data_IF_752836215880
#
_entry.id   IF_752836215880
#
_cell.length_a   1.000
_cell.length_b   1.000
_cell.length_c   1.000
_cell.angle_alpha   90.00
_cell.angle_beta   90.00
_cell.angle_gamma   90.00
#
_symmetry.space_group_name_H-M   'P 1'
#
loop_
_entity.id
_entity.type
_entity.pdbx_description
1 polymer ?
#
# COMPACT_ATOMS: atom_id res chain seq x y z
N UNK A 1 -10.52 2.78 -22.69
CA UNK A 1 -11.16 1.87 -21.38
C UNK A 1 -12.57 1.16 -22.12
N UNK A 2 -12.46 -0.31 -21.25
CA UNK A 2 -13.09 -0.80 -22.04
C UNK A 2 -14.35 -1.27 -20.52
N UNK A 3 -15.59 -2.01 -21.43
CA UNK A 3 -16.52 -2.44 -19.97
C UNK A 3 -16.56 -3.89 -20.69
N UNK A 4 -16.38 -4.53 -19.28
CA UNK A 4 -16.45 -5.94 -19.40
C UNK A 4 -17.79 -6.18 -18.58
N UNK A 5 -18.60 -6.80 -18.57
CA UNK A 5 -20.12 -7.16 -17.94
C UNK A 5 -20.06 -5.75 -17.26
N UNK A 6 -20.31 -5.58 -15.74
CA UNK A 6 -20.16 -4.64 -14.67
C UNK A 6 -19.29 -4.49 -14.31
N UNK A 7 -17.87 -4.42 -14.96
CA UNK A 7 -16.37 -3.81 -14.28
C UNK A 7 -15.95 -2.80 -15.92
N UNK A 8 -15.20 -1.91 -15.17
CA UNK A 8 -14.39 -0.81 -16.29
C UNK A 8 -12.95 -1.29 -16.13
N UNK A 9 -12.17 -1.58 -17.20
CA UNK A 9 -10.62 -2.01 -17.40
C UNK A 9 -10.11 -0.88 -18.68
N UNK A 10 -8.79 -0.42 -17.85
CA UNK A 10 -7.82 0.36 -18.69
C UNK A 10 -6.79 -0.19 -19.29
N UNK A 11 -6.12 -0.50 -20.25
CA UNK A 11 -4.70 -1.08 -20.83
C UNK A 11 -3.93 -0.08 -20.45
N UNK A 12 -2.69 -0.55 -19.60
CA UNK A 12 -1.46 0.14 -19.57
C UNK A 12 -0.54 -0.84 -20.49
N UNK A 13 0.83 0.54 -20.97
CA UNK A 13 1.46 -0.11 -22.27
C UNK A 13 2.81 -1.08 -20.94
N UNK A 14 3.40 -1.67 -22.08
CA UNK A 14 4.12 -3.10 -21.66
C UNK A 14 5.37 -2.47 -20.56
N UNK A 15 5.80 -0.88 -21.40
CA UNK A 15 6.76 -0.04 -20.80
C UNK A 15 5.94 0.24 -19.11
N UNK A 16 4.97 0.69 -18.95
CA UNK A 16 4.17 1.49 -17.52
C UNK A 16 4.11 0.18 -16.86
N UNK A 17 3.85 -1.22 -17.29
CA UNK A 17 4.03 -2.26 -16.49
C UNK A 17 5.18 -3.01 -15.89
N UNK A 18 6.08 -2.84 -16.89
CA UNK A 18 7.35 -3.68 -16.71
C UNK A 18 8.20 -2.09 -15.09
N UNK A 19 7.76 -0.97 -15.69
CA UNK A 19 8.56 -0.23 -14.68
C UNK A 19 7.47 0.36 -13.43
N UNK A 20 6.40 -0.51 -13.31
CA UNK A 20 5.66 -1.20 -12.27
C UNK A 20 6.08 -2.49 -11.39
N UNK A 21 6.86 -2.96 -12.83
CA UNK A 21 7.25 -4.54 -11.55
C UNK A 21 5.61 -5.31 -11.45
N UNK A 22 4.97 -5.52 -12.71
CA UNK A 22 3.46 -5.50 -12.21
C UNK A 22 2.83 -6.77 -12.85
N UNK A 23 2.16 -7.83 -12.81
CA UNK A 23 1.74 -8.78 -13.24
C UNK A 23 0.19 -9.16 -12.95
N UNK A 24 -0.37 -10.20 -13.50
CA UNK A 24 -2.12 -10.38 -12.96
C UNK A 24 -2.52 -10.55 -11.82
N UNK A 25 -1.61 -10.82 -11.04
CA UNK A 25 -1.86 -10.81 -9.25
C UNK A 25 -1.57 -9.78 -8.51
N UNK A 26 -0.75 -8.49 -9.10
CA UNK A 26 -0.80 -7.27 -8.46
C UNK A 26 -2.17 -6.87 -7.91
N UNK A 27 -2.15 -6.33 -6.95
CA UNK A 27 -3.14 -5.47 -6.28
C UNK A 27 -2.94 -3.63 -6.53
N UNK A 28 -3.86 -3.14 -6.87
CA UNK A 28 -3.66 -1.94 -6.91
C UNK A 28 -4.41 -1.08 -6.25
N UNK A 29 -4.30 0.23 -5.33
CA UNK A 29 -5.47 0.83 -3.78
C UNK A 29 -5.55 2.10 -5.04
N UNK A 30 -6.87 2.53 -5.61
CA UNK A 30 -7.50 3.01 -6.38
C UNK A 30 -7.65 4.28 -5.18
N UNK A 31 -7.14 5.77 -5.74
CA UNK A 31 -7.06 7.32 -4.95
C UNK A 31 -7.85 7.68 -5.56
N UNK A 32 -8.82 8.68 -5.41
CA UNK A 32 -9.81 9.71 -5.85
C UNK A 32 -9.41 10.72 -5.49
N UNK A 33 -8.82 11.82 -6.38
CA UNK A 33 -8.99 13.63 -5.74
C UNK A 33 -9.74 13.85 -5.03
N UNK A 34 -9.89 15.07 -4.44
CA UNK A 34 -10.94 15.43 -3.24
C UNK A 34 -11.92 16.23 -4.38
N UNK A 35 -11.63 16.82 -5.77
CA UNK A 35 -11.52 16.82 -6.60
C UNK A 35 -12.87 16.05 -8.03
N UNK A 36 -12.33 14.58 -7.76
CA UNK A 36 -12.87 14.26 -8.42
C UNK A 36 -12.30 13.60 -9.53
N UNK A 37 -11.80 14.28 -10.33
CA UNK A 37 -10.71 14.98 -11.47
C UNK A 37 -10.07 13.93 -12.09
N UNK A 38 -8.93 13.14 -10.65
CA UNK A 38 -7.92 12.52 -10.94
C UNK A 38 -8.57 11.19 -10.41
N UNK A 39 -8.04 9.79 -10.97
CA UNK A 39 -7.52 8.58 -9.98
C UNK A 39 -6.47 8.22 -10.42
N UNK A 40 -6.13 8.04 -9.15
CA UNK A 40 -4.12 7.05 -9.10
C UNK A 40 -4.57 6.06 -8.72
N UNK A 41 -4.03 5.26 -9.04
CA UNK A 41 -3.65 3.60 -9.07
C UNK A 41 -2.34 3.63 -8.37
N UNK A 42 -2.18 3.15 -7.22
CA UNK A 42 -0.64 3.01 -6.09
C UNK A 42 -0.60 1.08 -6.21
N UNK A 43 0.23 1.20 -6.30
CA UNK A 43 0.97 -0.35 -6.46
C UNK A 43 1.09 -0.52 -5.32
N UNK A 44 0.45 -1.52 -4.41
CA UNK A 44 0.46 -2.16 -3.01
C UNK A 44 1.67 -3.57 -3.14
N UNK A 45 2.74 -2.65 -2.17
CA UNK A 45 3.71 -3.24 -2.14
C UNK A 45 3.25 -4.52 -1.23
N UNK A 46 3.65 -5.39 -0.98
CA UNK A 46 3.63 -6.71 0.14
C UNK A 46 4.57 -6.61 1.47
N UNK A 47 5.53 -5.32 0.66
CA UNK A 47 6.74 -4.83 1.86
C UNK A 47 5.79 -3.89 2.98
N UNK A 48 5.47 -4.26 3.51
CA UNK A 48 5.36 -4.35 5.29
C UNK A 48 4.73 -5.50 5.91
N UNK A 49 5.85 -6.54 5.68
CA UNK A 49 5.61 -7.75 7.00
C UNK A 49 5.95 -7.05 8.20
N UNK A 50 5.20 -6.50 8.56
CA UNK A 50 4.85 -6.64 10.18
C UNK A 50 5.61 -5.02 10.59
N UNK A 51 5.05 -3.75 10.34
CA UNK A 51 5.32 -2.62 10.95
C UNK A 51 4.46 -2.62 12.51
N UNK A 52 3.53 -3.60 12.46
CA UNK A 52 3.24 -4.14 14.34
C UNK A 52 4.33 -4.88 15.12
N UNK A 53 4.82 -5.44 14.55
CA UNK A 53 5.31 -6.78 15.22
C UNK A 53 7.18 -6.00 15.41
N UNK A 54 7.64 -5.01 14.26
CA UNK A 54 8.46 -4.28 14.70
C UNK A 54 8.37 -3.43 15.42
N UNK A 55 7.57 -2.79 15.63
CA UNK A 55 7.22 -1.39 16.61
C UNK A 55 6.81 -2.90 17.96
N UNK A 56 6.37 -3.42 17.82
CA UNK A 56 5.81 -4.58 19.13
C UNK A 56 7.16 -5.00 19.49
N UNK A 57 8.57 -5.26 18.71
CA UNK A 57 9.65 -6.01 19.04
C UNK A 57 10.09 -4.97 19.77
N UNK A 58 10.49 -3.46 19.26
CA UNK A 58 10.79 -2.42 19.56
C UNK A 58 10.28 -1.99 21.05
N UNK A 59 9.17 -2.16 20.52
CA UNK A 59 8.60 -1.83 22.63
C UNK A 59 8.98 -3.19 23.84
N UNK A 60 9.20 -4.72 23.27
CA UNK A 60 9.89 -5.43 23.86
C UNK A 60 10.85 -5.15 24.28
N UNK A 61 12.07 -4.98 23.65
CA UNK A 61 13.64 -4.80 23.49
C UNK A 61 13.62 -3.49 24.49
N UNK A 62 12.58 -2.54 24.53
CA UNK A 62 13.38 -1.71 25.45
C UNK A 62 12.01 -1.34 25.96
N UNK A 63 11.41 -2.30 26.41
CA UNK A 63 10.47 -2.26 27.83
C UNK A 63 10.42 -1.11 28.67
N UNK A 64 12.22 -0.90 29.25
CA UNK A 64 12.59 -0.23 30.44
C UNK A 64 12.35 1.17 30.23
N UNK A 65 12.61 1.50 28.96
CA UNK A 65 12.38 2.76 28.51
C UNK A 65 11.11 3.43 28.31
N UNK A 66 10.26 2.16 28.21
CA UNK A 66 8.75 2.81 28.32
C UNK A 66 7.95 2.71 29.35
N UNK A 67 8.69 1.96 30.52
CA UNK A 67 8.20 1.68 31.68
C UNK A 67 8.82 3.44 32.30
N UNK A 68 9.85 4.07 31.79
CA UNK A 68 10.45 5.59 32.27
C UNK A 68 9.64 6.40 31.92
N UNK A 69 9.35 6.19 30.52
CA UNK A 69 8.07 7.66 30.25
C UNK A 69 6.55 7.25 30.60
N UNK A 70 6.39 6.05 31.81
CA UNK A 70 5.02 6.10 32.12
C UNK A 70 5.13 6.43 33.53
N UNK A 71 6.25 6.76 34.01
CA UNK A 71 6.48 7.00 35.80
C UNK A 71 6.73 8.94 35.50
N UNK A 72 6.80 9.23 34.58
CA UNK A 72 6.73 11.08 34.52
C UNK A 72 5.19 11.21 34.52
#
# INVERSE_FOLDING_TARGET
MSQNDDSYTFRISEKKQKTLNANGNTNFEKIISSDGKKITFRKITSNHPNDLNVANQICKDHADLMKRLDNL
#
